data_IF_486925068510
#
_entry.id   IF_486925068510
#
_cell.length_a   1.000
_cell.length_b   1.000
_cell.length_c   1.000
_cell.angle_alpha   90.00
_cell.angle_beta   90.00
_cell.angle_gamma   90.00
#
_symmetry.space_group_name_H-M   'P 1'
#
loop_
_entity.id
_entity.type
_entity.pdbx_description
1 polymer ?
#
# COMPACT_ATOMS: atom_id res chain seq x y z
N UNK A 1 -5.70 -22.79 -2.81
CA UNK A 1 -4.60 -22.90 -3.77
C UNK A 1 -3.49 -23.48 -2.85
N UNK A 2 -2.73 -24.36 -3.26
CA UNK A 2 -1.22 -24.44 -2.70
C UNK A 2 -0.23 -23.45 -2.59
N UNK A 3 0.41 -22.97 -1.53
CA UNK A 3 0.94 -21.86 -1.16
C UNK A 3 2.14 -22.10 -1.36
N UNK A 4 3.39 -21.82 -2.01
CA UNK A 4 4.64 -21.92 -2.41
C UNK A 4 5.59 -20.90 -1.74
N UNK A 5 6.63 -20.80 -0.99
CA UNK A 5 7.45 -19.53 -0.47
C UNK A 5 8.69 -20.00 -1.22
N UNK A 6 9.25 -18.70 -1.87
CA UNK A 6 10.63 -18.62 -2.17
C UNK A 6 11.11 -17.74 -1.44
N UNK A 7 12.69 -18.48 -1.01
CA UNK A 7 12.87 -17.59 -0.39
C UNK A 7 15.00 -17.15 -0.95
N UNK A 8 15.45 -15.87 -0.69
CA UNK A 8 17.04 -15.94 -1.03
C UNK A 8 16.86 -14.50 -0.99
N UNK A 9 18.43 -14.02 -0.88
CA UNK A 9 19.08 -12.48 -1.21
C UNK A 9 18.94 -11.59 -2.46
N UNK A 10 18.91 -10.65 -2.55
CA UNK A 10 19.32 -9.96 -3.67
C UNK A 10 19.74 -10.69 -4.78
N UNK A 11 19.33 -10.57 -6.29
CA UNK A 11 20.58 -11.45 -6.96
C UNK A 11 20.28 -12.97 -7.54
N UNK A 12 19.59 -13.56 -6.53
CA UNK A 12 19.63 -14.98 -6.69
C UNK A 12 18.86 -15.87 -7.77
N UNK A 13 18.04 -14.85 -8.71
CA UNK A 13 17.07 -14.90 -9.82
C UNK A 13 15.67 -15.50 -9.37
N UNK A 14 15.17 -15.35 -8.51
CA UNK A 14 13.63 -15.32 -7.72
C UNK A 14 12.97 -14.57 -8.54
N UNK A 15 12.77 -13.53 -9.43
CA UNK A 15 12.44 -12.87 -10.67
C UNK A 15 12.08 -14.00 -11.86
N UNK A 16 13.79 -14.41 -12.19
CA UNK A 16 13.48 -15.38 -13.16
C UNK A 16 12.69 -16.97 -12.68
N UNK A 17 12.91 -17.04 -11.60
CA UNK A 17 11.68 -18.39 -11.45
C UNK A 17 10.70 -18.06 -11.90
N UNK A 18 10.05 -17.15 -11.06
CA UNK A 18 8.74 -16.75 -11.15
C UNK A 18 8.28 -16.76 -12.72
N UNK A 19 8.78 -15.79 -13.40
CA UNK A 19 8.47 -15.69 -15.00
C UNK A 19 8.77 -17.03 -15.53
N UNK A 20 10.01 -18.14 -15.34
CA UNK A 20 9.50 -19.29 -16.10
C UNK A 20 8.37 -19.98 -15.09
N UNK A 21 7.96 -19.94 -14.22
CA UNK A 21 6.67 -20.64 -13.87
C UNK A 21 5.73 -19.63 -14.30
N UNK A 22 5.74 -18.37 -14.19
CA UNK A 22 4.40 -17.99 -15.12
C UNK A 22 4.16 -18.65 -16.40
N UNK A 23 5.59 -18.73 -17.74
CA UNK A 23 5.90 -19.44 -18.96
C UNK A 23 5.14 -21.23 -18.65
N UNK A 24 5.05 -21.72 -17.46
CA UNK A 24 4.44 -22.92 -17.27
C UNK A 24 3.18 -22.75 -17.50
N UNK A 25 2.49 -22.05 -17.08
CA UNK A 25 0.52 -21.44 -16.70
C UNK A 25 0.56 -21.22 -17.83
N UNK A 26 1.38 -20.12 -18.75
CA UNK A 26 1.00 -19.71 -19.46
C UNK A 26 0.48 -21.31 -21.20
N UNK A 27 1.66 -22.06 -20.96
CA UNK A 27 1.78 -23.43 -21.93
C UNK A 27 0.83 -24.33 -21.42
N UNK A 28 0.08 -24.13 -20.16
CA UNK A 28 -1.07 -25.15 -19.68
C UNK A 28 -2.52 -24.53 -20.28
N UNK A 29 -2.50 -22.98 -20.78
CA UNK A 29 -3.50 -22.58 -20.87
C UNK A 29 -3.81 -21.39 -20.39
N UNK A 30 -3.47 -21.17 -19.09
CA UNK A 30 -3.97 -20.06 -18.27
C UNK A 30 -3.98 -18.69 -18.78
N UNK A 31 -4.60 -18.09 -18.93
CA UNK A 31 -5.02 -16.59 -19.78
C UNK A 31 -4.53 -15.91 -18.98
N UNK A 32 -3.05 -15.01 -19.65
CA UNK A 32 -2.19 -14.11 -18.76
C UNK A 32 -3.07 -13.02 -17.98
N UNK A 33 -4.70 -12.55 -18.08
CA UNK A 33 -4.88 -11.86 -17.25
C UNK A 33 -5.88 -12.64 -16.11
N UNK A 34 -5.55 -14.04 -15.77
CA UNK A 34 -5.53 -14.11 -14.97
C UNK A 34 -4.17 -14.81 -14.00
N UNK A 35 -3.42 -14.32 -14.39
CA UNK A 35 -1.83 -14.14 -13.52
C UNK A 35 -1.67 -12.75 -12.73
N UNK A 36 -2.00 -13.18 -11.86
CA UNK A 36 -1.17 -11.96 -10.48
C UNK A 36 -0.01 -11.87 -10.36
N UNK A 37 0.78 -10.58 -10.86
CA UNK A 37 2.14 -10.25 -10.36
C UNK A 37 1.67 -9.37 -8.99
N UNK A 38 2.03 -9.42 -7.69
CA UNK A 38 1.44 -8.32 -7.17
C UNK A 38 3.14 -7.66 -6.28
N UNK A 39 3.53 -6.50 -6.36
CA UNK A 39 4.60 -6.05 -6.03
C UNK A 39 4.17 -4.79 -4.28
N UNK A 40 5.54 -4.88 -3.40
CA UNK A 40 4.83 -3.84 -2.66
C UNK A 40 5.67 -2.58 -3.46
N UNK A 41 6.59 -2.29 -4.24
CA UNK A 41 7.23 -0.95 -4.95
C UNK A 41 6.30 -0.94 -6.37
N UNK A 42 6.45 0.20 -7.62
CA UNK A 42 5.69 0.67 -7.77
C UNK A 42 7.44 0.28 -9.32
N UNK A 43 8.17 0.51 -8.80
CA UNK A 43 9.71 0.00 -9.79
C UNK A 43 9.48 -1.60 -9.99
N UNK A 44 9.37 -2.52 -9.14
CA UNK A 44 9.04 -3.56 -8.87
C UNK A 44 8.59 -4.36 -9.91
N UNK A 45 7.15 -3.75 -9.67
CA UNK A 45 5.89 -4.09 -10.21
C UNK A 45 5.82 -3.51 -12.04
N UNK A 46 7.00 -2.47 -12.11
CA UNK A 46 7.22 -1.91 -13.52
C UNK A 46 8.42 -3.26 -14.10
N UNK A 47 9.33 -3.63 -13.34
CA UNK A 47 10.33 -4.08 -13.67
C UNK A 47 9.96 -5.50 -13.78
N UNK A 48 8.83 -6.27 -12.96
CA UNK A 48 8.62 -7.52 -13.74
C UNK A 48 7.78 -7.51 -14.51
N UNK A 49 6.84 -6.28 -15.17
CA UNK A 49 6.31 -6.16 -16.50
C UNK A 49 7.14 -6.17 -17.52
N UNK A 50 7.98 -5.36 -17.48
CA UNK A 50 9.07 -5.15 -18.35
C UNK A 50 9.87 -6.57 -18.71
N UNK A 51 9.83 -7.13 -17.82
CA UNK A 51 11.29 -8.55 -17.72
C UNK A 51 9.66 -9.49 -18.89
N UNK A 52 8.57 -9.76 -18.12
CA UNK A 52 7.65 -10.45 -18.78
C UNK A 52 7.00 -10.22 -20.27
N UNK A 53 7.19 -8.98 -20.47
CA UNK A 53 6.97 -8.55 -22.41
C UNK A 53 8.08 -9.03 -22.84
N UNK A 54 9.64 -8.89 -22.52
CA UNK A 54 10.91 -9.11 -22.89
C UNK A 54 10.66 -10.82 -23.71
N UNK A 55 10.08 -11.05 -22.18
CA UNK A 55 10.40 -12.85 -22.52
C UNK A 55 9.41 -13.45 -23.16
N UNK A 56 8.47 -12.92 -23.12
CA UNK A 56 7.02 -13.18 -23.79
C UNK A 56 6.33 -12.36 -25.08
N UNK A 57 7.20 -12.14 -26.26
CA UNK A 57 6.56 -11.35 -27.36
C UNK A 57 5.32 -10.66 -27.63
N UNK A 58 4.59 -12.27 -27.35
CA UNK A 58 3.54 -12.01 -28.29
C UNK A 58 2.24 -11.84 -27.00
N UNK A 59 2.62 -11.14 -25.93
CA UNK A 59 2.19 -10.47 -24.96
C UNK A 59 2.05 -9.33 -24.89
N UNK A 60 1.11 -8.36 -24.53
CA UNK A 60 0.92 -6.90 -24.41
C UNK A 60 0.47 -6.64 -23.16
N UNK A 61 0.51 -5.17 -22.88
CA UNK A 61 0.66 -4.71 -21.49
C UNK A 61 -0.87 -4.95 -20.95
N UNK A 62 -1.73 -5.16 -21.96
CA UNK A 62 -3.43 -5.14 -22.03
C UNK A 62 -3.76 -6.68 -21.03
N UNK A 63 -2.42 -7.44 -21.65
CA UNK A 63 -2.27 -9.12 -20.85
C UNK A 63 -2.09 -8.80 -19.83
N UNK A 64 -1.19 -7.70 -19.16
CA UNK A 64 -0.51 -8.21 -18.04
C UNK A 64 -0.99 -7.07 -16.95
N UNK A 65 -2.28 -6.73 -17.28
CA UNK A 65 -2.79 -5.61 -15.87
C UNK A 65 -2.71 -6.07 -14.46
N UNK A 66 -2.57 -7.46 -14.38
CA UNK A 66 -2.30 -8.26 -13.13
C UNK A 66 -1.21 -8.12 -12.45
N UNK A 67 -0.03 -7.58 -13.52
CA UNK A 67 1.30 -7.02 -12.88
C UNK A 67 1.42 -5.67 -12.36
N UNK A 68 1.36 -5.73 -10.98
CA UNK A 68 0.93 -4.13 -10.37
C UNK A 68 1.68 -3.95 -9.00
N UNK A 69 1.09 -2.81 -8.68
CA UNK A 69 1.46 -2.96 -6.71
C UNK A 69 0.54 -3.40 -6.59
N UNK A 70 0.20 -3.94 -4.94
CA UNK A 70 -0.58 -4.39 -3.86
C UNK A 70 -1.99 -3.39 -4.11
N UNK A 71 -1.17 -2.01 -4.20
CA UNK A 71 -1.80 -0.49 -3.77
C UNK A 71 -2.94 -0.34 -4.78
N UNK A 72 -1.79 0.00 -6.13
CA UNK A 72 -3.03 -0.26 -7.27
C UNK A 72 -4.18 -1.03 -7.50
N UNK A 73 -3.50 -2.38 -7.14
CA UNK A 73 -5.09 -3.26 -6.97
C UNK A 73 -6.42 -2.83 -6.39
N UNK A 74 -6.22 -2.90 -5.13
CA UNK A 74 -6.76 -2.51 -4.15
C UNK A 74 -7.55 -0.80 -4.55
N UNK A 75 -6.78 0.11 -5.12
CA UNK A 75 -7.51 1.13 -5.53
C UNK A 75 -8.42 1.09 -6.82
N UNK A 76 -7.92 -0.02 -7.28
CA UNK A 76 -8.87 -0.59 -9.19
C UNK A 76 -10.16 -1.26 -7.83
N UNK A 77 -9.56 -1.91 -7.27
CA UNK A 77 -11.02 -2.88 -6.40
C UNK A 77 -11.58 -2.12 -6.17
N UNK A 78 -11.44 -1.01 -4.79
CA UNK A 78 -12.21 -0.11 -4.68
C UNK A 78 -13.15 0.88 -5.44
N UNK A 79 -13.00 0.99 -6.11
CA UNK A 79 -13.37 2.23 -7.49
C UNK A 79 -12.99 3.49 -7.25
N UNK A 80 -11.62 3.85 -6.30
CA UNK A 80 -11.55 4.76 -5.93
C UNK A 80 -10.56 6.05 -6.98
N UNK A 81 -10.95 6.94 -7.11
CA UNK A 81 -10.55 8.68 -7.59
C UNK A 81 -9.44 8.94 -6.45
N UNK A 82 -9.00 10.17 -7.35
CA UNK A 82 -7.99 10.61 -6.45
C UNK A 82 -8.74 11.89 -5.28
N UNK A 83 -10.13 11.92 -5.67
CA UNK A 83 -10.88 12.86 -4.91
C UNK A 83 -10.97 11.99 -3.63
N UNK A 84 -10.79 10.38 -3.17
CA UNK A 84 -11.58 9.93 -2.63
C UNK A 84 -10.70 9.37 -1.49
N UNK A 85 -9.27 9.68 -1.33
CA UNK A 85 -7.93 9.60 -0.73
C UNK A 85 -7.45 11.09 -0.30
N UNK A 86 -7.32 11.02 0.91
CA UNK A 86 -6.69 12.07 1.98
C UNK A 86 -5.25 11.91 1.23
N UNK A 87 -5.02 13.59 0.74
CA UNK A 87 -4.12 14.29 0.86
C UNK A 87 -3.53 14.82 1.55
N UNK A 88 -2.07 15.32 1.01
CA UNK A 88 -1.27 16.29 2.33
C UNK A 88 -1.55 17.32 2.46
N UNK A 89 -2.49 17.94 1.31
CA UNK A 89 -2.78 19.35 1.90
C UNK A 89 -4.22 19.04 3.20
N UNK A 90 -4.95 18.08 3.12
CA UNK A 90 -5.92 17.71 3.86
C UNK A 90 -5.50 17.58 5.39
N UNK A 91 -4.10 16.77 5.46
CA UNK A 91 -3.51 16.54 6.72
C UNK A 91 -2.69 18.03 7.06
N UNK A 92 -2.27 19.07 6.56
CA UNK A 92 -1.92 20.08 6.70
C UNK A 92 -2.85 21.21 6.80
N UNK A 93 -3.94 21.10 6.36
CA UNK A 93 -5.23 22.12 6.79
C UNK A 93 -5.51 21.50 8.17
N UNK A 94 -5.51 20.06 8.68
CA UNK A 94 -5.77 19.40 9.71
C UNK A 94 -4.70 19.59 10.77
N UNK A 95 -3.78 19.41 10.73
CA UNK A 95 -3.01 19.99 11.28
C UNK A 95 -2.58 21.45 11.97
N UNK A 96 -2.78 22.68 10.94
CA UNK A 96 -3.01 23.88 11.21
C UNK A 96 -3.91 24.40 12.44
N UNK A 97 -4.74 23.79 12.10
CA UNK A 97 -6.52 23.50 12.88
C UNK A 97 -6.52 23.06 14.55
N UNK A 98 -5.49 22.43 14.39
CA UNK A 98 -4.74 21.66 15.96
C UNK A 98 -3.51 22.16 16.33
N UNK A 99 -2.96 23.14 15.67
CA UNK A 99 -2.04 23.71 15.88
C UNK A 99 -0.86 23.01 16.13
N UNK A 100 -0.56 21.60 15.04
CA UNK A 100 0.38 20.79 15.34
C UNK A 100 1.77 21.03 14.33
N UNK A 101 2.58 21.06 14.75
CA UNK A 101 3.88 21.57 13.41
C UNK A 101 3.81 20.43 12.30
N UNK A 102 3.49 20.39 11.01
CA UNK A 102 3.59 19.51 10.15
C UNK A 102 4.46 19.66 9.02
N UNK A 103 4.93 18.77 8.06
CA UNK A 103 5.76 19.32 6.94
C UNK A 103 5.34 18.86 5.56
N UNK A 104 4.80 17.50 5.60
CA UNK A 104 4.89 16.03 4.98
C UNK A 104 5.64 15.71 4.11
N UNK A 105 7.20 15.92 4.37
CA UNK A 105 7.95 15.48 3.94
C UNK A 105 8.25 14.25 4.38
N UNK A 106 8.09 13.27 5.00
CA UNK A 106 8.02 11.95 5.64
C UNK A 106 7.68 11.14 4.56
N UNK A 107 8.77 10.73 3.68
CA UNK A 107 8.73 9.37 2.65
C UNK A 107 9.38 8.22 3.31
N UNK A 108 8.38 7.65 3.61
CA UNK A 108 8.91 5.76 4.29
C UNK A 108 10.19 5.05 3.85
N UNK A 109 10.41 5.66 2.16
CA UNK A 109 10.98 4.72 1.66
C UNK A 109 12.72 4.94 1.97
N UNK A 110 13.19 6.25 2.71
CA UNK A 110 14.44 6.44 2.85
C UNK A 110 15.37 6.35 4.81
N UNK A 111 14.36 6.16 5.71
CA UNK A 111 14.39 5.61 6.45
C UNK A 111 14.99 6.86 7.44
N UNK A 112 15.51 8.45 7.08
CA UNK A 112 16.25 9.20 7.23
C UNK A 112 14.99 10.04 8.34
N UNK A 113 15.04 9.54 9.92
CA UNK A 113 14.58 10.00 10.93
C UNK A 113 15.08 11.65 11.02
N UNK A 114 15.57 12.46 10.43
CA UNK A 114 16.09 13.50 10.66
C UNK A 114 15.01 14.55 10.75
N UNK A 115 14.93 15.13 11.93
CA UNK A 115 13.66 16.47 12.13
C UNK A 115 12.00 15.81 11.76
N UNK A 116 11.62 15.36 12.19
CA UNK A 116 10.18 14.73 11.62
C UNK A 116 9.10 15.34 12.79
N UNK A 117 8.34 16.48 12.08
CA UNK A 117 7.36 17.11 12.71
C UNK A 117 6.70 16.49 13.79
N UNK A 118 6.22 16.85 14.58
CA UNK A 118 4.92 16.37 15.36
C UNK A 118 3.70 15.45 14.55
N UNK A 119 3.55 16.52 13.46
CA UNK A 119 2.02 16.01 12.89
C UNK A 119 2.74 14.87 11.87
N UNK A 120 3.64 14.68 11.23
CA UNK A 120 4.45 13.51 10.92
C UNK A 120 4.27 12.50 11.01
N UNK A 121 4.97 12.55 12.39
CA UNK A 121 5.35 11.61 13.11
C UNK A 121 3.46 10.85 13.92
N UNK A 122 2.57 11.78 13.92
CA UNK A 122 1.06 11.62 14.23
C UNK A 122 0.51 10.58 13.31
N UNK A 123 0.97 11.27 12.11
CA UNK A 123 0.33 10.06 10.47
C UNK A 123 1.15 9.25 10.56
N UNK A 124 2.08 9.15 10.70
CA UNK A 124 2.95 7.91 10.74
C UNK A 124 2.20 6.80 11.80
N UNK A 125 2.57 6.91 12.67
CA UNK A 125 1.83 6.48 14.08
C UNK A 125 0.57 5.70 13.79
N UNK A 126 -0.66 6.57 13.05
CA UNK A 126 -1.62 6.31 12.52
C UNK A 126 -1.80 5.10 11.51
N UNK A 127 -0.92 5.43 10.47
CA UNK A 127 -0.32 4.29 9.82
C UNK A 127 -0.07 3.01 10.02
N UNK A 128 0.82 3.15 11.32
CA UNK A 128 1.70 1.66 11.84
C UNK A 128 0.31 0.88 12.30
N UNK A 129 -0.13 1.97 13.39
CA UNK A 129 -1.75 1.43 13.99
C UNK A 129 -2.39 0.36 12.97
N UNK A 130 -3.07 1.14 11.84
CA UNK A 130 -3.66 0.39 11.10
C UNK A 130 -2.89 -0.84 9.96
N UNK A 131 -1.57 -0.61 9.78
CA UNK A 131 -0.40 -1.60 9.10
C UNK A 131 -0.96 -3.21 10.17
N UNK A 132 -0.85 -2.56 11.78
CA UNK A 132 -0.89 -3.50 12.73
C UNK A 132 -1.98 -4.48 13.50
N UNK A 133 -2.72 -3.41 12.84
CA UNK A 133 -3.85 -3.80 13.20
C UNK A 133 -4.83 -3.64 14.92
N UNK A 134 -4.36 -2.84 14.97
CA UNK A 134 -4.09 -2.20 16.30
C UNK A 134 -4.83 -0.56 16.15
N UNK A 135 -5.22 -0.38 17.70
CA UNK A 135 -6.03 1.04 17.92
C UNK A 135 -4.65 2.26 17.63
N UNK A 136 -5.15 3.46 17.69
CA UNK A 136 -3.96 4.70 17.29
C UNK A 136 -3.54 4.60 18.23
N UNK A 137 -4.15 4.98 19.75
CA UNK A 137 -3.33 5.20 20.80
C UNK A 137 -2.59 4.00 21.45
N UNK A 138 -2.82 2.89 21.18
CA UNK A 138 -1.95 1.43 21.69
C UNK A 138 -0.55 1.87 20.86
N UNK A 139 -0.50 2.24 19.69
CA UNK A 139 0.61 2.48 19.02
C UNK A 139 1.26 3.74 19.32
N UNK A 140 0.42 4.66 19.88
CA UNK A 140 1.26 6.16 20.22
C UNK A 140 1.67 5.87 21.73
N UNK A 141 1.35 4.81 22.50
CA UNK A 141 1.82 4.73 23.58
C UNK A 141 3.05 3.88 23.57
N UNK A 142 3.31 3.23 22.82
CA UNK A 142 4.71 2.70 22.45
C UNK A 142 5.72 3.18 21.72
N UNK A 143 5.42 4.22 20.60
CA UNK A 143 6.31 5.22 20.14
C UNK A 143 6.89 5.74 21.44
N UNK A 144 8.66 5.72 20.71
CA UNK A 144 9.44 6.60 21.25
C UNK A 144 9.09 7.90 20.65
N UNK A 145 8.73 9.06 21.93
CA UNK A 145 8.93 10.52 21.88
C UNK A 145 8.35 10.70 20.63
N UNK A 146 7.09 10.96 20.89
CA UNK A 146 6.01 11.49 19.39
C UNK A 146 5.38 12.58 19.14
N UNK A 147 6.46 13.59 20.43
CA UNK A 147 6.77 15.15 19.75
C UNK A 147 5.75 15.95 20.66
N UNK A 148 4.23 15.10 20.81
CA UNK A 148 3.24 15.39 21.71
C UNK A 148 2.35 15.18 22.24
N UNK A 149 2.16 15.58 23.59
CA UNK A 149 0.90 15.40 24.80
C UNK A 149 0.19 13.79 24.44
N UNK A 150 -0.25 13.36 24.93
CA UNK A 150 -1.00 12.07 24.97
C UNK A 150 -2.76 12.97 24.42
N UNK A 151 -3.09 13.99 25.20
CA UNK A 151 -4.24 15.11 24.94
C UNK A 151 -4.15 15.23 23.59
N UNK A 152 -2.83 15.91 23.09
CA UNK A 152 -3.22 16.23 21.81
C UNK A 152 -3.24 14.69 21.04
N UNK A 153 -2.59 14.25 21.22
CA UNK A 153 -2.76 12.88 19.80
C UNK A 153 -4.47 12.19 19.97
N UNK A 154 -4.80 11.94 21.37
CA UNK A 154 -6.27 12.09 21.41
C UNK A 154 -7.38 12.92 20.27
N UNK A 155 -6.76 14.45 20.52
CA UNK A 155 -7.82 15.11 19.46
C UNK A 155 -7.42 15.15 17.80
N UNK A 156 -5.91 14.94 17.91
CA UNK A 156 -5.65 14.65 16.61
C UNK A 156 -6.21 13.40 15.65
N UNK A 157 -6.51 12.26 16.69
CA UNK A 157 -7.30 10.84 16.47
C UNK A 157 -8.33 10.92 16.14
N UNK A 158 -9.43 11.96 17.29
CA UNK A 158 -10.84 11.99 16.67
C UNK A 158 -10.97 13.18 15.79
N UNK A 159 -9.90 14.30 15.26
CA UNK A 159 -10.25 15.01 14.42
C UNK A 159 -9.81 14.44 13.22
N UNK A 160 -9.28 13.59 12.92
CA UNK A 160 -9.00 13.05 11.64
C UNK A 160 -10.09 12.09 11.59
N UNK A 161 -10.20 10.78 12.08
CA UNK A 161 -11.57 10.27 12.08
C UNK A 161 -12.50 11.12 11.17
N UNK A 162 -13.23 11.88 12.23
CA UNK A 162 -14.34 13.17 12.15
C UNK A 162 -13.80 13.48 10.63
N UNK A 163 -13.11 14.06 10.17
CA UNK A 163 -12.44 14.85 9.00
C UNK A 163 -13.01 13.70 7.65
N UNK A 164 -12.14 12.67 7.89
CA UNK A 164 -12.35 11.34 7.03
C UNK A 164 -13.88 11.11 6.73
N UNK A 165 -14.70 11.06 7.75
CA UNK A 165 -15.72 10.17 7.91
C UNK A 165 -16.60 11.43 7.16
N UNK A 166 -16.41 12.93 7.81
CA UNK A 166 -16.98 13.92 6.99
C UNK A 166 -17.43 14.31 5.44
N UNK A 167 -15.90 13.79 5.12
CA UNK A 167 -15.51 13.91 3.69
C UNK A 167 -15.40 12.81 2.78
N UNK A 168 -15.90 11.93 3.11
CA UNK A 168 -16.36 10.52 2.78
C UNK A 168 -14.74 10.06 1.90
N UNK A 169 -13.20 10.32 3.18
CA UNK A 169 -11.62 10.24 2.54
C UNK A 169 -11.52 9.38 3.35
N UNK A 170 -10.79 7.89 2.47
CA UNK A 170 -9.98 6.98 3.03
C UNK A 170 -8.63 7.59 2.53
N UNK A 171 -7.94 6.94 3.54
CA UNK A 171 -6.03 7.05 3.14
C UNK A 171 -5.91 5.18 2.52
N UNK A 172 -4.26 5.27 2.04
CA UNK A 172 -4.20 4.38 1.38
C UNK A 172 -4.11 3.10 2.64
N UNK A 173 -3.73 2.93 4.01
CA UNK A 173 -4.44 1.66 4.50
C UNK A 173 -5.53 1.34 4.75
N UNK A 174 -7.00 2.25 4.67
CA UNK A 174 -8.21 1.66 5.01
C UNK A 174 -8.47 1.37 4.01
N UNK A 175 -7.86 1.62 2.57
CA UNK A 175 -8.27 1.25 1.47
C UNK A 175 -7.83 -0.48 1.25
N UNK A 176 -6.69 -1.04 2.22
CA UNK A 176 -5.78 -2.10 2.08
C UNK A 176 -6.91 -2.98 2.64
N UNK A 177 -7.04 -2.26 4.26
CA UNK A 177 -8.46 -2.90 5.23
C UNK A 177 -9.72 -3.18 4.81
N UNK A 178 -9.98 -2.32 3.66
CA UNK A 178 -11.61 -2.37 3.16
C UNK A 178 -11.29 -3.86 2.28
N UNK A 179 -10.35 -3.97 1.45
CA UNK A 179 -10.08 -5.13 0.67
C UNK A 179 -10.00 -5.96 1.08
N UNK A 180 -9.02 -6.76 2.54
CA UNK A 180 -8.61 -7.58 3.05
C UNK A 180 -9.88 -7.84 4.30
N UNK A 181 -10.85 -6.73 4.83
CA UNK A 181 -11.86 -7.57 5.33
C UNK A 181 -13.42 -7.73 4.40
N UNK A 182 -12.74 -7.93 2.86
CA UNK A 182 -13.74 -8.61 2.00
C UNK A 182 -15.05 -7.96 1.61
N UNK A 183 -14.69 -6.31 2.10
CA UNK A 183 -16.09 -5.20 1.70
C UNK A 183 -16.17 -5.17 0.01
N UNK A 184 -14.78 -5.45 -0.35
CA UNK A 184 -14.92 -5.69 -2.05
C UNK A 184 -14.34 -6.95 -2.62
N UNK A 185 -14.95 -7.10 -3.42
CA UNK A 185 -14.93 -8.55 -4.46
C UNK A 185 -13.39 -8.34 -5.08
N UNK A 186 -12.28 -9.26 -4.83
CA UNK A 186 -11.27 -9.34 -5.07
C UNK A 186 -11.31 -10.42 -6.48
N UNK A 187 -10.42 -9.84 -7.79
CA UNK A 187 -10.36 -10.68 -8.72
C UNK A 187 -9.86 -12.12 -8.50
N UNK A 188 -10.74 -13.01 -9.38
CA UNK A 188 -10.19 -14.90 -9.21
C UNK A 188 -8.85 -14.53 -9.78
N UNK A 189 -7.75 -14.66 -9.41
CA UNK A 189 -6.42 -14.91 -10.21
C UNK A 189 -6.41 -16.59 -9.94
N UNK A 190 -6.09 -17.12 -10.93
CA UNK A 190 -5.45 -18.66 -10.72
C UNK A 190 -4.30 -19.11 -10.32
N UNK A 191 -3.26 -17.67 -10.86
CA UNK A 191 -1.83 -17.95 -10.37
C UNK A 191 -1.81 -16.08 -9.62
N UNK A 192 -1.30 -16.41 -8.09
CA UNK A 192 -1.01 -15.51 -8.07
C UNK A 192 0.94 -15.03 -7.58
N UNK A 193 1.20 -14.27 -7.50
CA UNK A 193 2.85 -14.33 -7.13
C UNK A 193 2.87 -12.81 -6.38
N UNK A 194 2.94 -12.52 -5.48
CA UNK A 194 3.32 -11.70 -4.13
C UNK A 194 5.01 -11.47 -3.74
#
# INVERSE_FOLDING_TARGET
>A
MPTNKIFGPPGTGKTTFMLNTVQHYLSEGVSPKNIGYLAFTTKAAKEAKHRALEKFPHLNTNHLQGFRTIHSLCYSICGYSTGDIIQRNHYSDLCKKLSIPYSGYVSMEEGTVADILPGDRLIFIEGLAKARRRSFMEEFDEAQSPGVGRQEAVLFDTALKNFKQSQMLDDFNDMLIHVADGQFSVPAFEVLFV
#
